data_IF_519966462261
#
_entry.id   IF_519966462261
#
_cell.length_a   1.000
_cell.length_b   1.000
_cell.length_c   1.000
_cell.angle_alpha   90.00
_cell.angle_beta   90.00
_cell.angle_gamma   90.00
#
_symmetry.space_group_name_H-M   'P 1'
#
loop_
_entity.id
_entity.type
_entity.pdbx_description
1 polymer ?
#
# COMPACT_ATOMS: atom_id res chain seq x y z
N UNK A 1 -36.52 40.68 44.96
CA UNK A 1 -37.34 41.73 44.20
C UNK A 1 -36.82 42.38 43.19
N UNK A 2 -36.56 42.10 41.94
CA UNK A 2 -36.49 42.75 41.11
C UNK A 2 -36.70 41.77 39.80
N UNK A 3 -37.62 42.46 38.65
CA UNK A 3 -38.22 41.91 37.59
C UNK A 3 -37.22 42.70 36.42
N UNK A 4 -36.37 42.25 35.76
CA UNK A 4 -36.07 42.91 34.72
C UNK A 4 -36.70 42.28 33.22
N UNK A 5 -37.97 43.07 32.42
CA UNK A 5 -38.75 42.49 31.56
C UNK A 5 -37.65 42.69 29.76
N UNK A 6 -38.43 41.72 29.34
CA UNK A 6 -37.99 41.09 27.73
C UNK A 6 -37.86 42.37 26.65
N UNK A 7 -36.83 41.50 25.90
CA UNK A 7 -37.17 42.65 24.73
C UNK A 7 -36.60 41.37 23.57
N UNK A 8 -37.58 40.49 23.08
CA UNK A 8 -36.65 39.43 21.87
C UNK A 8 -37.01 39.97 20.96
N UNK A 9 -35.99 40.11 19.69
CA UNK A 9 -35.67 40.03 18.61
C UNK A 9 -35.74 39.38 17.63
N UNK A 10 -36.65 39.48 16.68
CA UNK A 10 -37.14 38.48 16.29
C UNK A 10 -36.63 39.23 14.66
N UNK A 11 -35.68 37.96 13.87
CA UNK A 11 -34.84 38.45 12.78
C UNK A 11 -35.17 37.39 12.22
N UNK A 12 -36.35 37.97 10.99
CA UNK A 12 -36.78 37.64 10.20
C UNK A 12 -35.70 37.18 8.67
N UNK A 13 -35.23 36.77 8.17
CA UNK A 13 -34.28 36.98 6.86
C UNK A 13 -34.85 35.82 6.13
N UNK A 14 -34.88 36.51 4.97
CA UNK A 14 -35.92 35.77 3.64
C UNK A 14 -34.92 34.66 2.97
N UNK A 15 -35.66 33.63 2.77
CA UNK A 15 -35.17 32.63 1.58
C UNK A 15 -35.05 33.28 0.13
N UNK A 16 -34.22 33.46 0.00
CA UNK A 16 -33.42 33.68 -1.62
C UNK A 16 -33.25 31.95 -2.56
N UNK A 17 -34.85 31.64 -2.94
CA UNK A 17 -34.65 30.25 -3.89
C UNK A 17 -34.22 31.29 -5.20
N UNK A 18 -32.73 30.69 -5.79
CA UNK A 18 -32.85 31.42 -7.21
C UNK A 18 -31.83 30.24 -8.36
N UNK A 19 -32.73 29.23 -8.77
CA UNK A 19 -32.10 29.50 -10.07
C UNK A 19 -31.08 28.35 -10.52
N UNK A 20 -31.53 27.03 -10.90
CA UNK A 20 -31.11 26.14 -11.64
C UNK A 20 -30.61 26.42 -12.94
N UNK A 21 -28.91 26.72 -13.09
CA UNK A 21 -28.51 26.49 -14.60
C UNK A 21 -27.81 25.22 -15.02
N UNK A 22 -27.93 24.83 -16.07
CA UNK A 22 -27.64 23.45 -16.11
C UNK A 22 -26.44 23.78 -17.09
N UNK A 23 -25.32 23.56 -16.94
CA UNK A 23 -23.82 23.39 -17.47
C UNK A 23 -23.68 21.96 -18.35
N UNK A 24 -23.26 21.85 -19.71
CA UNK A 24 -23.30 21.12 -20.10
C UNK A 24 -22.15 20.48 -20.39
N UNK A 25 -22.17 19.03 -20.08
CA UNK A 25 -20.87 18.74 -20.14
C UNK A 25 -20.50 18.32 -21.46
N UNK A 26 -19.11 19.13 -21.38
CA UNK A 26 -17.78 18.91 -22.96
C UNK A 26 -16.91 17.54 -22.11
N UNK A 27 -17.10 16.64 -23.22
CA UNK A 27 -16.08 15.51 -22.96
C UNK A 27 -14.78 15.87 -23.95
N UNK A 28 -13.97 16.48 -22.58
CA UNK A 28 -12.24 16.38 -23.23
C UNK A 28 -11.68 14.65 -23.15
N UNK A 29 -11.32 14.10 -24.12
CA UNK A 29 -10.92 12.99 -24.29
C UNK A 29 -9.45 12.98 -23.93
N UNK A 30 -9.00 13.28 -23.26
CA UNK A 30 -7.26 12.73 -22.77
C UNK A 30 -7.20 11.84 -22.41
N UNK A 31 -6.11 11.54 -22.88
CA UNK A 31 -5.54 9.82 -23.04
C UNK A 31 -3.89 10.58 -22.13
N UNK A 32 -4.91 10.15 -20.47
CA UNK A 32 -3.43 10.36 -19.75
C UNK A 32 -2.93 8.87 -19.88
N UNK A 33 -1.43 9.08 -20.07
CA UNK A 33 -0.24 7.87 -20.07
C UNK A 33 -0.28 7.66 -18.65
N UNK A 34 -0.35 6.32 -18.25
CA UNK A 34 -0.32 5.99 -17.06
C UNK A 34 1.67 6.45 -16.57
N UNK A 35 1.55 6.63 -15.43
CA UNK A 35 2.79 7.37 -15.15
C UNK A 35 3.24 6.61 -13.88
N UNK A 36 4.33 6.13 -13.48
CA UNK A 36 5.37 5.45 -12.38
C UNK A 36 4.46 5.25 -10.96
N UNK A 37 3.19 5.08 -11.31
CA UNK A 37 2.46 5.04 -9.44
C UNK A 37 1.60 3.52 -9.95
N UNK A 38 1.58 2.93 -10.24
CA UNK A 38 1.24 1.67 -10.84
C UNK A 38 2.28 0.61 -9.94
N UNK A 39 3.35 0.88 -9.93
CA UNK A 39 4.40 -0.20 -9.48
C UNK A 39 4.24 -0.29 -8.36
N UNK A 40 3.85 0.87 -7.16
CA UNK A 40 3.51 0.90 -6.04
C UNK A 40 2.61 0.30 -5.48
N UNK A 41 1.38 0.35 -6.52
CA UNK A 41 0.52 -0.13 -6.14
C UNK A 41 0.19 -1.90 -6.50
N UNK A 42 1.44 -2.20 -7.27
CA UNK A 42 1.35 -3.18 -7.52
C UNK A 42 2.21 -4.23 -6.29
N UNK A 43 2.92 -3.76 -5.89
CA UNK A 43 3.61 -4.35 -4.43
C UNK A 43 3.22 -3.77 -2.92
N UNK A 44 2.01 -3.08 -3.39
CA UNK A 44 1.06 -2.94 -2.22
C UNK A 44 -0.54 -4.30 -2.12
N UNK A 45 -0.26 -4.89 -3.63
CA UNK A 45 -1.59 -5.92 -3.59
C UNK A 45 -1.03 -7.13 -4.03
N UNK A 46 0.37 -7.56 -4.15
CA UNK A 46 0.68 -8.58 -5.01
C UNK A 46 1.59 -9.30 -4.23
N UNK A 47 1.29 -9.44 -2.89
CA UNK A 47 2.02 -10.41 -1.55
C UNK A 47 1.25 -11.46 -1.72
N UNK A 48 -0.10 -11.57 -2.12
CA UNK A 48 -1.01 -12.89 -2.03
C UNK A 48 -1.73 -13.37 -3.09
N UNK A 49 -1.08 -13.47 -4.67
CA UNK A 49 -0.97 -13.88 -5.61
C UNK A 49 -0.25 -14.92 -6.48
N UNK A 50 1.22 -15.11 -5.90
CA UNK A 50 1.75 -14.95 -6.69
C UNK A 50 2.38 -16.72 -5.79
N UNK A 51 1.95 -17.13 -4.87
CA UNK A 51 1.87 -18.99 -4.20
C UNK A 51 1.06 -19.65 -4.67
N UNK A 52 -0.03 -19.39 -5.51
CA UNK A 52 -1.32 -20.30 -6.09
C UNK A 52 -1.19 -21.24 -7.64
N UNK A 53 -0.12 -20.62 -8.25
CA UNK A 53 -0.09 -21.12 -9.43
C UNK A 53 1.10 -22.23 -9.45
N UNK A 54 1.75 -22.57 -8.66
CA UNK A 54 3.12 -23.61 -8.23
C UNK A 54 2.49 -24.44 -7.71
N UNK A 55 1.42 -25.27 -7.77
CA UNK A 55 1.66 -26.85 -7.44
C UNK A 55 -0.27 -27.25 -7.45
N UNK A 56 -0.19 -27.55 -8.86
CA UNK A 56 -1.43 -28.52 -8.88
C UNK A 56 -1.18 -29.70 -9.72
N UNK A 57 -1.02 -30.91 -8.98
CA UNK A 57 -1.47 -31.91 -9.31
C UNK A 57 -0.80 -32.65 -10.03
N UNK A 58 -0.10 -33.90 -10.20
CA UNK A 58 -0.54 -35.37 -10.53
C UNK A 58 0.72 -36.52 -9.58
N UNK A 59 -0.18 -37.42 -8.98
CA UNK A 59 0.11 -38.46 -8.59
C UNK A 59 -0.02 -40.12 -9.22
N UNK A 60 0.71 -40.54 -9.46
CA UNK A 60 0.76 -41.92 -9.42
C UNK A 60 1.48 -42.54 -10.96
N UNK A 61 2.64 -43.05 -10.87
CA UNK A 61 3.02 -43.83 -11.46
C UNK A 61 2.52 -44.61 -13.12
N UNK A 62 3.35 -44.56 -13.63
CA UNK A 62 4.47 -46.41 -14.07
C UNK A 62 4.94 -46.22 -15.67
N UNK A 63 5.77 -46.79 -15.46
CA UNK A 63 6.40 -47.56 -16.58
C UNK A 63 7.48 -46.67 -17.89
N UNK A 64 8.76 -47.05 -17.72
CA UNK A 64 9.52 -48.09 -18.66
C UNK A 64 9.03 -47.21 -20.80
N UNK A 65 10.32 -47.16 -20.87
CA UNK A 65 11.27 -47.33 -22.16
C UNK A 65 9.87 -46.73 -23.63
N UNK A 66 10.39 -45.89 -24.62
CA UNK A 66 10.19 -45.97 -25.92
C UNK A 66 11.62 -45.22 -26.55
N UNK A 67 12.57 -45.96 -27.03
CA UNK A 67 13.69 -46.07 -28.24
C UNK A 67 13.04 -44.77 -29.63
N UNK A 68 14.35 -44.33 -29.77
CA UNK A 68 14.60 -43.97 -31.45
C UNK A 68 14.09 -43.28 -32.13
N UNK A 69 14.04 -42.12 -33.13
CA UNK A 69 14.27 -42.41 -34.46
C UNK A 69 15.27 -40.71 -34.48
N UNK A 70 15.94 -41.10 -35.24
CA UNK A 70 17.01 -40.55 -36.62
C UNK A 70 15.89 -39.61 -37.63
N UNK A 71 16.50 -39.16 -38.51
CA UNK A 71 17.75 -38.89 -39.49
C UNK A 71 17.52 -37.12 -39.84
N UNK A 72 18.17 -36.26 -39.82
CA UNK A 72 19.47 -35.56 -40.73
C UNK A 72 18.87 -34.89 -42.37
N UNK A 73 19.38 -33.93 -42.67
CA UNK A 73 19.25 -33.61 -43.82
C UNK A 73 18.45 -32.24 -44.78
N UNK A 74 18.51 -31.45 -45.16
CA UNK A 74 19.53 -31.19 -46.02
C UNK A 74 19.35 -29.10 -46.47
N UNK A 75 20.61 -28.77 -46.02
CA UNK A 75 20.69 -27.78 -47.61
C UNK A 75 20.22 -26.75 -48.37
N UNK A 76 20.31 -25.49 -48.47
CA UNK A 76 20.43 -24.52 -49.02
C UNK A 76 20.86 -23.29 -48.93
N UNK A 77 21.34 -22.80 -49.92
CA UNK A 77 22.07 -21.03 -49.87
C UNK A 77 21.38 -20.12 -50.27
N UNK A 78 22.20 -18.51 -49.44
CA UNK A 78 21.40 -17.33 -49.49
C UNK A 78 21.78 -16.77 -50.96
N UNK A 79 20.43 -16.02 -50.95
CA UNK A 79 21.37 -14.34 -52.25
C UNK A 79 20.83 -13.67 -51.04
N UNK A 80 22.01 -12.34 -51.37
CA UNK A 80 21.89 -11.05 -50.91
C UNK A 80 20.78 -9.78 -51.42
N UNK A 81 20.26 -8.99 -51.03
CA UNK A 81 20.16 -7.56 -50.99
C UNK A 81 18.35 -7.11 -51.14
N UNK A 82 18.02 -7.05 -50.32
CA UNK A 82 16.70 -5.54 -50.41
C UNK A 82 17.51 -5.00 -48.94
N UNK A 83 17.35 -3.61 -48.77
CA UNK A 83 18.01 -2.36 -47.97
C UNK A 83 16.81 -2.37 -47.06
N UNK A 84 15.85 -2.52 -46.22
CA UNK A 84 14.64 -2.76 -45.84
C UNK A 84 15.03 -1.59 -44.22
N UNK A 85 14.83 -0.68 -44.09
CA UNK A 85 14.95 0.13 -42.88
C UNK A 85 15.13 -0.53 -41.64
N UNK A 86 15.49 -1.03 -40.62
CA UNK A 86 15.43 -1.53 -39.59
C UNK A 86 14.57 -0.36 -38.56
N UNK A 87 13.71 -1.09 -38.21
CA UNK A 87 12.70 -0.14 -37.29
C UNK A 87 13.56 0.15 -36.07
N UNK A 88 14.16 1.26 -35.54
CA UNK A 88 14.50 1.57 -34.15
C UNK A 88 13.88 0.74 -33.08
N UNK A 89 14.42 0.10 -32.21
CA UNK A 89 14.76 -0.18 -30.88
C UNK A 89 13.87 0.81 -30.07
N UNK A 90 12.69 0.29 -29.87
CA UNK A 90 11.44 1.56 -28.81
C UNK A 90 12.43 1.76 -27.47
N UNK A 91 12.96 2.39 -27.45
CA UNK A 91 13.40 2.90 -26.00
C UNK A 91 12.41 2.09 -25.20
N UNK A 92 13.39 1.28 -24.83
CA UNK A 92 13.11 0.55 -23.25
C UNK A 92 12.77 1.64 -22.36
N UNK A 93 11.69 1.68 -21.75
CA UNK A 93 10.91 2.26 -21.17
C UNK A 93 11.84 1.93 -19.53
N UNK A 94 12.39 2.97 -18.85
CA UNK A 94 12.92 2.38 -17.24
C UNK A 94 12.24 1.61 -16.60
N UNK A 95 11.62 0.79 -17.12
CA UNK A 95 11.86 -0.33 -15.30
C UNK A 95 12.91 -0.68 -14.92
N UNK A 96 12.14 0.33 -13.62
CA UNK A 96 13.08 0.06 -12.47
C UNK A 96 13.16 -0.98 -12.07
N UNK A 97 13.95 -1.86 -13.03
CA UNK A 97 14.81 -3.37 -12.45
C UNK A 97 15.41 -2.97 -10.55
N UNK A 98 14.46 -3.74 -10.21
CA UNK A 98 14.60 -4.08 -8.76
C UNK A 98 16.21 -5.21 -8.83
N UNK A 99 17.44 -4.64 -8.53
CA UNK A 99 18.34 -5.28 -8.61
C UNK A 99 18.55 -5.42 -7.33
N UNK A 100 18.98 -6.14 -6.56
CA UNK A 100 19.23 -7.17 -4.72
C UNK A 100 20.67 -6.32 -5.01
N UNK A 101 20.86 -4.79 -5.05
CA UNK A 101 21.34 -3.99 -5.06
C UNK A 101 21.87 -2.83 -4.07
N UNK A 102 20.80 -2.50 -3.62
CA UNK A 102 20.65 -1.78 -2.33
C UNK A 102 21.11 -2.25 -1.24
N UNK A 103 22.03 -1.99 -0.86
CA UNK A 103 23.10 -2.62 0.51
C UNK A 103 21.95 -2.22 1.80
N UNK A 104 21.82 -3.09 2.38
CA UNK A 104 21.45 -3.40 3.70
C UNK A 104 21.79 -2.10 4.42
N UNK A 105 20.72 -1.24 5.25
CA UNK A 105 21.18 0.04 6.07
C UNK A 105 21.12 1.23 5.43
N UNK A 106 21.14 1.54 4.27
CA UNK A 106 21.11 2.20 3.82
C UNK A 106 19.77 2.95 3.12
N UNK A 107 19.07 3.52 4.08
CA UNK A 107 18.14 4.05 3.40
C UNK A 107 17.63 5.62 4.58
N UNK A 108 16.97 6.26 4.66
CA UNK A 108 16.59 7.70 5.31
C UNK A 108 15.71 7.67 6.55
N UNK A 109 14.39 7.01 5.92
CA UNK A 109 13.27 7.25 7.15
C UNK A 109 12.51 5.42 6.93
N UNK A 110 11.54 4.92 8.15
CA UNK A 110 11.06 4.29 7.83
C UNK A 110 9.33 4.67 7.82
N UNK A 111 9.12 4.15 6.75
CA UNK A 111 7.09 3.88 6.84
C UNK A 111 6.75 3.36 6.69
N UNK A 112 6.02 3.43 8.81
CA UNK A 112 4.44 2.82 8.91
C UNK A 112 3.58 2.41 8.17
N UNK A 113 3.14 1.64 7.78
CA UNK A 113 1.75 1.66 7.32
C UNK A 113 1.30 0.59 7.32
N UNK A 114 -0.32 0.87 8.23
CA UNK A 114 -1.38 0.66 8.94
C UNK A 114 -2.45 0.25 7.98
N UNK A 115 -2.33 -0.87 7.49
CA UNK A 115 -3.67 -1.38 6.46
C UNK A 115 -5.21 -1.01 6.91
N UNK A 116 -6.02 -0.09 6.22
CA UNK A 116 -7.67 -0.55 6.89
C UNK A 116 -7.76 -1.69 6.72
N UNK A 117 -8.33 -2.77 7.34
CA UNK A 117 -8.43 -4.14 7.62
C UNK A 117 -10.19 -4.28 6.78
N UNK A 118 -11.08 -3.04 7.37
CA UNK A 118 -12.29 -3.14 6.65
C UNK A 118 -12.29 -3.33 5.10
N UNK A 119 -11.51 -2.44 4.45
CA UNK A 119 -11.40 -2.70 2.96
C UNK A 119 -10.52 -3.45 2.33
N UNK A 120 -9.89 -3.92 3.56
CA UNK A 120 -9.17 -5.25 2.66
C UNK A 120 -10.03 -6.83 2.56
N UNK A 121 -10.65 -7.06 3.83
CA UNK A 121 -11.65 -7.72 4.00
C UNK A 121 -12.81 -7.71 3.42
N UNK A 122 -12.97 -6.57 2.77
CA UNK A 122 -14.25 -7.17 1.29
C UNK A 122 -13.84 -7.39 0.26
N UNK A 123 -12.20 -7.37 -0.03
CA UNK A 123 -11.93 -8.41 -1.19
C UNK A 123 -11.30 -9.83 -0.82
N UNK A 124 -10.99 -9.57 0.34
CA UNK A 124 -10.15 -11.30 1.13
C UNK A 124 -11.25 -11.51 2.50
N UNK A 125 -12.23 -11.84 2.11
CA UNK A 125 -12.87 -12.10 3.17
C UNK A 125 -12.75 -13.38 4.37
N UNK A 126 -11.72 -14.18 3.49
CA UNK A 126 -11.21 -15.45 4.19
C UNK A 126 -9.27 -15.35 4.90
N UNK A 127 -8.81 -14.22 4.78
CA UNK A 127 -7.79 -13.70 5.38
C UNK A 127 -7.81 -13.73 6.87
N UNK A 128 -6.55 -14.27 7.32
CA UNK A 128 -6.46 -14.86 8.86
C UNK A 128 -6.54 -13.31 9.73
N UNK A 129 -6.44 -12.37 9.42
CA UNK A 129 -6.69 -11.13 9.99
C UNK A 129 -8.41 -10.94 9.80
N UNK A 130 -8.86 -10.97 9.25
CA UNK A 130 -10.38 -10.76 9.12
C UNK A 130 -11.51 -11.13 9.67
N UNK A 131 -11.20 -12.48 10.76
CA UNK A 131 -11.52 -13.08 11.96
C UNK A 131 -11.27 -12.10 12.93
N UNK A 132 -10.39 -10.92 13.01
CA UNK A 132 -10.27 -10.20 14.51
C UNK A 132 -10.83 -8.62 15.00
N UNK A 133 -11.41 -8.97 13.33
CA UNK A 133 -12.53 -7.44 12.78
C UNK A 133 -11.85 -6.09 14.20
N UNK A 134 -10.52 -5.95 13.70
CA UNK A 134 -9.50 -4.48 13.67
C UNK A 134 -10.15 -4.04 12.92
N UNK A 135 -9.95 -2.70 13.17
CA UNK A 135 -9.73 -1.35 12.67
C UNK A 135 -8.46 -1.65 11.59
N UNK A 136 -7.00 -1.62 12.13
CA UNK A 136 -6.13 -1.35 11.17
C UNK A 136 -5.08 -2.48 11.47
N UNK A 137 -4.72 -3.19 10.70
CA UNK A 137 -3.41 -3.76 11.06
C UNK A 137 -2.12 -3.87 10.21
N UNK A 138 -0.86 -3.69 10.77
CA UNK A 138 0.22 -3.39 10.54
C UNK A 138 0.55 -4.18 8.97
N UNK A 139 0.69 -3.41 7.90
CA UNK A 139 0.92 -4.01 6.93
C UNK A 139 2.71 -4.08 6.73
N UNK A 140 3.31 -2.86 7.26
CA UNK A 140 4.76 -2.86 6.84
C UNK A 140 5.12 -2.06 7.62
N UNK A 141 6.94 -1.81 8.02
CA UNK A 141 7.75 -1.11 7.95
C UNK A 141 8.59 -1.15 7.23
N UNK A 142 8.78 0.10 6.62
CA UNK A 142 9.10 0.15 4.92
C UNK A 142 10.19 1.08 5.51
N UNK A 143 12.03 0.70 5.12
CA UNK A 143 12.81 1.61 4.42
C UNK A 143 12.08 2.77 3.37
N UNK A 144 12.79 4.09 3.06
CA UNK A 144 12.77 4.66 2.81
C UNK A 144 13.46 6.17 2.34
N UNK A 145 13.33 6.34 1.19
CA UNK A 145 14.82 7.43 0.91
C UNK A 145 14.10 9.11 0.83
N UNK A 146 14.34 9.74 1.19
CA UNK A 146 13.93 11.50 0.81
C UNK A 146 13.22 11.75 -0.60
N UNK A 147 14.35 11.44 -1.65
CA UNK A 147 14.11 11.40 -2.89
C UNK A 147 12.85 10.47 -3.23
N UNK A 148 12.42 10.02 -2.69
CA UNK A 148 11.34 9.10 -3.24
C UNK A 148 11.21 7.65 -3.65
N UNK A 149 13.03 7.48 -3.44
CA UNK A 149 13.16 6.39 -3.76
C UNK A 149 12.90 5.21 -2.87
N UNK A 150 13.32 3.97 -2.88
CA UNK A 150 13.04 3.10 -1.76
C UNK A 150 13.75 2.10 -1.96
N UNK A 151 14.58 1.23 -0.88
CA UNK A 151 15.46 -0.22 -1.16
C UNK A 151 14.28 -1.29 -1.04
N UNK A 152 14.56 -2.33 -1.67
CA UNK A 152 13.80 -3.64 -2.10
C UNK A 152 14.88 -4.53 -1.98
N UNK A 153 14.52 -6.05 -1.61
CA UNK A 153 14.87 -7.23 -1.44
C UNK A 153 16.78 -7.20 -1.61
N UNK A 154 17.20 -6.38 -0.49
CA UNK A 154 18.30 -6.24 -0.42
C UNK A 154 19.70 -7.23 0.31
N UNK A 155 18.57 -8.69 0.77
CA UNK A 155 19.35 -9.60 0.91
C UNK A 155 18.76 -11.12 0.90
N UNK A 156 19.34 -12.03 1.21
CA UNK A 156 18.97 -13.35 1.64
C UNK A 156 18.74 -13.64 2.72
N UNK A 157 18.89 -12.69 4.02
CA UNK A 157 19.19 -12.78 5.20
C UNK A 157 17.73 -13.68 5.72
N UNK A 158 18.21 -14.66 6.40
CA UNK A 158 17.12 -15.31 7.00
C UNK A 158 15.92 -14.71 7.79
N UNK A 159 14.98 -15.11 7.98
CA UNK A 159 13.12 -14.77 8.52
C UNK A 159 13.40 -15.07 10.31
N UNK A 160 12.87 -14.19 10.82
CA UNK A 160 12.96 -14.20 12.65
C UNK A 160 12.55 -16.09 12.53
N UNK A 161 13.50 -16.21 13.86
CA UNK A 161 13.37 -17.26 14.48
C UNK A 161 12.53 -18.94 14.84
N UNK A 162 10.98 -17.72 15.57
CA UNK A 162 10.11 -18.08 15.44
C UNK A 162 8.76 -17.20 15.12
N UNK A 163 8.55 -17.16 13.66
CA UNK A 163 7.74 -16.13 13.10
C UNK A 163 6.58 -16.38 13.62
N UNK A 164 5.83 -17.26 14.56
CA UNK A 164 4.55 -17.16 15.01
C UNK A 164 4.56 -16.54 16.51
N UNK A 165 5.57 -15.74 16.69
CA UNK A 165 6.01 -15.00 18.07
C UNK A 165 5.11 -13.39 17.50
N UNK A 166 5.07 -13.42 16.27
CA UNK A 166 4.93 -11.86 15.58
C UNK A 166 3.30 -11.52 15.58
N UNK A 167 2.42 -13.22 15.16
CA UNK A 167 1.15 -13.30 14.91
C UNK A 167 0.16 -12.35 15.02
N UNK A 168 0.80 -11.75 16.57
CA UNK A 168 0.07 -10.05 17.10
C UNK A 168 -0.37 -8.79 15.94
N UNK A 169 0.57 -8.82 15.62
CA UNK A 169 1.22 -7.79 14.58
C UNK A 169 0.90 -8.49 13.05
N UNK A 170 1.05 -8.93 12.80
CA UNK A 170 1.34 -10.10 11.39
C UNK A 170 0.62 -11.35 11.35
N UNK A 171 -0.82 -11.61 11.54
CA UNK A 171 -1.36 -12.53 11.45
C UNK A 171 -1.89 -13.60 10.54
N UNK A 172 -1.14 -13.00 9.15
CA UNK A 172 -0.66 -14.17 8.18
C UNK A 172 0.95 -14.14 8.06
N UNK A 173 1.35 -15.36 8.28
CA UNK A 173 2.57 -15.90 7.99
C UNK A 173 3.54 -15.38 6.72
N UNK A 174 2.18 -15.52 5.38
CA UNK A 174 3.04 -15.23 4.47
C UNK A 174 2.98 -13.80 3.49
N UNK A 175 2.61 -12.71 4.49
CA UNK A 175 2.52 -11.27 4.95
C UNK A 175 3.88 -11.26 5.83
N UNK A 176 3.92 -11.58 6.55
CA UNK A 176 5.22 -11.67 7.26
C UNK A 176 6.80 -12.07 7.00
N UNK A 177 6.49 -13.21 6.00
CA UNK A 177 7.59 -13.75 5.27
C UNK A 177 7.54 -12.29 3.61
N UNK A 178 6.86 -11.74 3.37
CA UNK A 178 7.00 -10.90 2.27
C UNK A 178 7.53 -9.98 2.65
N UNK A 179 6.88 -9.32 3.50
CA UNK A 179 7.33 -8.18 4.66
C UNK A 179 8.72 -8.08 5.13
N UNK A 180 9.36 -9.13 5.30
CA UNK A 180 10.75 -9.23 5.81
C UNK A 180 11.57 -9.44 4.31
N UNK A 181 11.56 -10.03 3.47
CA UNK A 181 12.39 -10.40 1.93
C UNK A 181 12.25 -9.37 1.57
N UNK A 182 11.40 -8.68 1.34
CA UNK A 182 11.61 -6.93 0.23
C UNK A 182 11.26 -5.88 1.24
N UNK A 183 11.18 -5.61 2.54
CA UNK A 183 11.76 -4.43 3.09
C UNK A 183 12.32 -4.68 4.38
N UNK A 184 12.65 -5.69 4.97
CA UNK A 184 13.06 -5.94 6.18
C UNK A 184 14.72 -6.09 5.95
N UNK A 185 14.92 -6.97 5.24
CA UNK A 185 16.61 -6.89 4.67
C UNK A 185 16.60 -5.81 4.28
N UNK A 186 16.57 -4.97 4.23
CA UNK A 186 16.69 -3.77 3.65
C UNK A 186 17.22 -2.85 5.20
N UNK A 187 16.89 -3.47 6.04
CA UNK A 187 16.82 -2.15 7.17
C UNK A 187 18.25 -2.30 7.52
N UNK A 188 18.64 -3.23 7.55
CA UNK A 188 20.46 -4.04 7.96
C UNK A 188 20.52 -4.83 9.21
N UNK A 189 19.14 -5.26 9.90
CA UNK A 189 19.17 -5.55 11.35
C UNK A 189 18.36 -7.45 11.40
N UNK A 190 19.28 -7.96 11.77
CA UNK A 190 18.30 -9.02 11.76
C UNK A 190 17.13 -9.19 12.05
N UNK A 191 16.38 -10.41 11.55
CA UNK A 191 14.79 -10.27 11.32
C UNK A 191 14.05 -10.17 12.47
N UNK A 192 14.60 -10.70 13.93
CA UNK A 192 13.78 -10.11 14.89
C UNK A 192 14.08 -9.68 15.66
N UNK A 193 14.67 -8.43 15.12
CA UNK A 193 15.00 -7.30 15.43
C UNK A 193 14.31 -6.25 14.88
N UNK A 194 14.46 -6.64 13.86
CA UNK A 194 13.03 -5.86 12.70
C UNK A 194 12.29 -5.59 12.56
N UNK A 195 11.56 -7.09 13.16
CA UNK A 195 10.19 -7.33 13.68
C UNK A 195 9.43 -6.93 14.86
N UNK A 196 10.81 -6.72 15.96
CA UNK A 196 10.42 -5.84 17.38
C UNK A 196 10.58 -4.62 17.21
N UNK A 197 11.38 -3.94 16.28
CA UNK A 197 10.97 -2.50 15.97
C UNK A 197 10.00 -2.35 14.98
N UNK A 198 9.43 -2.68 14.17
CA UNK A 198 7.87 -2.79 13.56
C UNK A 198 6.66 -3.01 14.35
N UNK A 199 6.76 -3.68 15.59
CA UNK A 199 5.79 -3.76 16.38
C UNK A 199 6.17 -2.88 17.39
N UNK A 200 7.09 -2.31 17.28
CA UNK A 200 6.76 -0.76 18.69
C UNK A 200 6.59 0.17 17.86
N UNK A 201 6.74 0.19 16.48
CA UNK A 201 6.20 1.07 15.83
C UNK A 201 4.88 1.22 15.71
N UNK A 202 4.39 -0.07 15.12
CA UNK A 202 2.63 0.36 15.17
C UNK A 202 2.19 0.15 16.36
N UNK A 203 2.50 -0.49 18.05
CA UNK A 203 2.28 0.08 19.14
C UNK A 203 2.09 1.53 19.25
N UNK A 204 3.28 2.52 18.62
CA UNK A 204 3.37 3.59 19.17
C UNK A 204 1.87 4.80 18.73
N UNK A 205 1.00 3.83 17.43
CA UNK A 205 0.39 5.16 17.07
C UNK A 205 -0.80 4.47 17.56
N UNK A 206 -1.62 5.14 18.68
CA UNK A 206 -2.85 5.17 18.67
C UNK A 206 -3.54 5.77 17.53
N UNK A 207 -4.47 4.60 17.97
CA UNK A 207 -5.65 4.22 16.69
C UNK A 207 -6.68 5.78 17.30
N UNK A 208 -7.05 6.07 16.46
CA UNK A 208 -8.81 7.42 17.22
C UNK A 208 -9.76 6.53 17.43
N UNK A 209 -10.42 6.49 18.12
CA UNK A 209 -12.13 5.94 18.85
C UNK A 209 -13.02 6.10 17.83
N UNK A 210 -12.66 7.01 16.83
CA UNK A 210 -13.87 7.70 15.90
C UNK A 210 -13.64 6.26 14.47
N UNK A 211 -12.40 6.01 14.56
CA UNK A 211 -12.14 5.22 13.58
C UNK A 211 -12.16 3.52 13.64
N UNK A 212 -11.33 3.59 14.89
CA UNK A 212 -11.62 2.18 15.78
C UNK A 212 -13.13 1.68 16.61
N UNK A 213 -13.88 2.37 16.87
CA UNK A 213 -15.14 2.05 16.99
C UNK A 213 -16.38 2.07 16.53
N UNK A 214 -15.84 2.13 14.74
CA UNK A 214 -16.86 2.77 13.53
C UNK A 214 -17.89 1.64 13.53
N UNK A 215 -18.90 1.71 13.73
CA UNK A 215 -20.14 1.00 13.51
C UNK A 215 -20.96 0.73 12.51
N UNK A 216 -20.79 2.14 11.51
CA UNK A 216 -21.75 2.44 9.95
C UNK A 216 -20.43 2.71 9.36
N UNK A 217 -20.34 2.81 7.63
CA UNK A 217 -19.77 3.88 7.21
C UNK A 217 -19.68 4.76 7.00
N UNK A 218 -18.81 5.19 6.81
CA UNK A 218 -18.23 7.09 6.81
C UNK A 218 -17.65 7.45 5.98
N UNK A 219 -18.16 8.69 5.69
CA UNK A 219 -17.09 9.33 4.93
C UNK A 219 -15.93 10.69 4.98
N UNK A 220 -14.74 10.68 5.07
CA UNK A 220 -14.00 12.17 5.59
C UNK A 220 -13.23 13.02 4.75
N UNK A 221 -13.14 14.10 4.83
CA UNK A 221 -12.07 14.85 4.18
C UNK A 221 -10.75 14.26 4.41
N UNK A 222 -9.63 13.96 3.41
CA UNK A 222 -7.99 13.36 3.98
C UNK A 222 -7.82 14.19 5.20
N UNK A 223 -7.80 15.71 5.42
CA UNK A 223 -7.34 16.60 6.48
C UNK A 223 -8.13 15.96 7.90
N UNK A 224 -9.53 15.57 7.88
CA UNK A 224 -10.05 15.58 9.07
C UNK A 224 -9.47 14.04 9.89
N UNK A 225 -9.32 12.77 8.83
CA UNK A 225 -8.67 12.08 9.03
C UNK A 225 -7.45 12.09 9.68
N UNK A 226 -6.57 12.79 9.14
CA UNK A 226 -5.36 13.19 9.76
C UNK A 226 -5.68 13.84 10.74
N UNK A 227 -6.23 14.62 11.01
CA UNK A 227 -6.78 15.35 12.24
C UNK A 227 -6.97 14.54 13.40
N UNK A 228 -7.94 13.85 13.29
CA UNK A 228 -8.22 12.54 14.29
C UNK A 228 -7.18 11.63 14.88
N UNK A 229 -6.18 11.40 13.94
CA UNK A 229 -4.67 10.73 14.31
C UNK A 229 -3.91 11.71 14.96
N UNK A 230 -3.47 12.98 14.47
CA UNK A 230 -2.96 14.09 15.60
C UNK A 230 -3.86 13.62 16.65
N UNK A 231 -4.86 14.08 16.78
CA UNK A 231 -5.54 14.45 18.07
C UNK A 231 -5.28 13.00 19.21
N UNK A 232 -5.03 12.02 18.68
CA UNK A 232 -4.94 10.99 19.89
C UNK A 232 -3.34 10.15 19.49
N UNK A 233 -2.82 10.84 19.03
CA UNK A 233 -1.36 11.07 19.57
C UNK A 233 -0.38 12.66 18.73
N UNK A 234 -0.75 13.23 20.16
CA UNK A 234 0.23 14.95 20.29
C UNK A 234 1.56 14.77 19.65
N UNK A 235 2.11 13.96 19.71
CA UNK A 235 3.71 13.52 19.23
C UNK A 235 3.87 13.53 17.71
N UNK A 236 2.79 13.49 17.25
CA UNK A 236 2.78 13.15 15.81
C UNK A 236 3.00 14.91 15.02
N UNK A 237 3.84 15.28 14.64
CA UNK A 237 3.74 16.90 13.75
C UNK A 237 3.43 16.48 12.67
N UNK A 238 3.04 18.27 12.30
CA UNK A 238 2.35 17.89 11.12
C UNK A 238 3.29 17.78 10.01
N UNK A 239 2.53 17.16 9.05
CA UNK A 239 2.91 16.56 7.42
C UNK A 239 3.30 15.09 7.92
N UNK A 240 3.54 14.39 8.97
CA UNK A 240 4.34 12.96 9.79
C UNK A 240 3.06 12.25 9.14
N UNK A 241 2.30 12.42 8.75
CA UNK A 241 0.86 11.11 8.26
C UNK A 241 0.34 11.74 6.64
N UNK A 242 0.94 10.42 6.13
CA UNK A 242 -0.18 10.37 4.94
C UNK A 242 -1.19 9.23 4.41
N UNK A 243 -1.94 9.47 3.94
CA UNK A 243 -3.35 8.38 3.44
C UNK A 243 -3.39 7.94 2.44
N UNK A 244 -3.38 6.64 2.33
CA UNK A 244 -3.72 5.92 0.59
C UNK A 244 -4.93 5.51 0.55
N UNK A 245 -5.57 5.26 -0.45
CA UNK A 245 -6.49 5.20 -0.87
C UNK A 245 -6.91 4.71 -2.26
N UNK A 246 -7.83 3.53 -2.29
CA UNK A 246 -8.25 2.95 -3.96
C UNK A 246 -9.29 3.39 -4.18
N UNK A 247 -9.85 3.65 -5.16
CA UNK A 247 -11.44 3.97 -5.53
C UNK A 247 -12.19 4.82 -4.78
N UNK A 248 -11.52 6.09 -3.92
CA UNK A 248 -11.65 6.81 -2.88
C UNK A 248 -11.98 6.10 -1.56
N UNK A 249 -12.23 4.65 -1.42
CA UNK A 249 -11.98 4.30 -0.08
C UNK A 249 -10.27 3.67 0.56
N UNK A 250 -10.64 4.47 2.01
CA UNK A 250 -9.44 4.66 2.84
C UNK A 250 -8.66 2.95 2.36
N UNK A 251 -7.21 2.82 2.30
CA UNK A 251 -6.69 1.61 2.08
C UNK A 251 -5.51 1.47 3.01
N UNK A 252 -4.92 2.77 3.53
CA UNK A 252 -3.91 2.58 4.74
C UNK A 252 -3.41 3.79 4.98
N UNK A 253 -3.55 4.10 6.71
CA UNK A 253 -2.61 5.05 6.72
C UNK A 253 -1.20 5.11 7.16
N UNK A 254 -0.34 5.87 6.85
CA UNK A 254 1.04 5.87 6.52
C UNK A 254 1.14 6.81 7.67
N UNK A 255 2.81 6.57 8.30
CA UNK A 255 3.55 7.32 9.23
C UNK A 255 4.88 7.59 9.22
N UNK A 256 5.26 8.27 8.32
CA UNK A 256 7.30 8.64 8.43
C UNK A 256 7.67 8.96 9.63
N UNK A 257 9.03 8.28 10.10
CA UNK A 257 9.43 8.04 11.15
C UNK A 257 11.08 8.20 10.88
N UNK A 258 12.11 8.42 11.72
CA UNK A 258 13.53 8.59 11.93
C UNK A 258 13.73 7.20 12.16
N UNK A 259 14.75 6.54 12.33
CA UNK A 259 15.46 5.69 12.06
C UNK A 259 15.12 5.38 14.07
N UNK A 260 14.80 5.87 14.86
CA UNK A 260 14.74 6.06 16.26
C UNK A 260 12.90 5.73 16.20
N UNK A 261 12.41 5.39 15.77
CA UNK A 261 10.61 5.56 15.43
C UNK A 261 10.39 6.83 16.49
N UNK A 262 10.96 7.95 16.10
CA UNK A 262 10.21 9.19 16.62
C UNK A 262 9.87 9.93 15.22
N UNK A 263 8.46 10.65 15.12
CA UNK A 263 7.90 11.05 13.94
C UNK A 263 8.26 12.11 12.89
N UNK A 264 8.71 11.89 11.87
CA UNK A 264 8.83 13.22 10.88
C UNK A 264 7.99 13.46 10.03
N UNK A 265 8.12 14.88 9.25
CA UNK A 265 7.51 14.96 8.44
C UNK A 265 7.96 14.25 7.39
N UNK A 266 6.72 13.46 6.32
CA UNK A 266 6.67 12.75 5.22
C UNK A 266 7.41 13.55 3.63
N UNK A 267 8.93 13.10 3.76
CA UNK A 267 9.39 13.24 2.26
C UNK A 267 8.67 12.37 1.62
N UNK A 268 8.54 13.29 -0.09
CA UNK A 268 7.97 12.33 -1.24
C UNK A 268 7.14 11.43 -0.98
N UNK A 269 6.29 10.94 0.16
CA UNK A 269 5.08 10.16 0.43
C UNK A 269 3.83 11.39 0.10
N UNK A 270 2.86 10.92 -0.33
CA UNK A 270 1.77 12.14 -0.87
C UNK A 270 0.55 11.19 0.34
N UNK A 271 -0.41 12.06 0.42
CA UNK A 271 -1.80 11.73 0.62
C UNK A 271 -2.65 11.59 -1.03
N UNK A 272 -3.45 10.56 -1.10
CA UNK A 272 -4.27 10.41 -2.04
C UNK A 272 -4.73 11.38 -2.30
N UNK A 273 -5.08 11.89 -3.75
CA UNK A 273 -5.82 13.13 -4.17
C UNK A 273 -7.16 13.22 -4.32
N UNK A 274 -7.74 12.40 -3.12
CA UNK A 274 -9.52 12.13 -2.97
C UNK A 274 -9.64 13.40 -2.25
N UNK A 275 -10.87 14.09 -2.73
CA UNK A 275 -10.84 15.34 -1.71
C UNK A 275 -12.61 14.40 -0.74
N UNK A 276 -12.55 13.18 -0.81
CA UNK A 276 -13.57 12.53 0.24
C UNK A 276 -13.38 11.50 -0.02
N UNK A 277 -12.42 10.70 1.20
CA UNK A 277 -12.32 9.37 1.27
C UNK A 277 -13.30 8.30 2.18
N UNK A 278 -14.07 6.93 1.63
CA UNK A 278 -15.00 6.57 1.52
C UNK A 278 -14.64 5.28 2.99
N UNK A 279 -14.69 5.37 3.95
CA UNK A 279 -14.16 4.01 5.52
C UNK A 279 -15.56 3.67 5.26
N UNK A 280 -15.49 2.06 5.04
CA UNK A 280 -16.30 1.15 5.28
C UNK A 280 -15.96 0.43 6.51
N UNK A 281 -17.38 0.00 7.06
CA UNK A 281 -17.59 -0.06 8.79
C UNK A 281 -16.74 -1.79 9.04
N UNK A 282 -16.35 -2.77 9.65
CA UNK A 282 -15.88 -3.73 9.93
C UNK A 282 -17.01 -4.38 9.49
N UNK A 283 -17.09 -5.87 9.10
CA UNK A 283 -17.96 -6.60 8.88
C UNK A 283 -18.36 -7.31 10.03
#
# INVERSE_FOLDING_TARGET
MNRLTATFVLVTLTLFVSGCRSAQQTQVSIGGRASDRDDQYNDRYQAESRHRHHHGRSGEAKDDNWESYDREDATAEAPASDRRTAPQPRSDRHHNSHALTAAPGQFDFYLLNLSWSPEFCHTHPAAAECAQHRAFTLHGLWPQNHDGTYPGDCSEAPGPNAPSQYADIYPDASLLQHEWQTHGTCSGLPADQFLTLARRAERSIQIPAELGGLTESTALAPEQIISLFRQSNPSLPAGSIALTCGNNYLTAVEVCMDKNLKAQSCSAVRTCGATQIRIPAPQ
#
